data_IF_154402349710
#
_entry.id   IF_154402349710
#
_cell.length_a   1.000
_cell.length_b   1.000
_cell.length_c   1.000
_cell.angle_alpha   90.00
_cell.angle_beta   90.00
_cell.angle_gamma   90.00
#
_symmetry.space_group_name_H-M   'P 1'
#
loop_
_entity.id
_entity.type
_entity.pdbx_description
1 polymer ?
#
# COMPACT_ATOMS: atom_id res chain seq x y z
N UNK A 1 -29.75 49.34 -43.73
CA UNK A 1 -28.77 48.24 -42.61
C UNK A 1 -29.16 48.43 -41.85
N UNK A 2 -29.88 46.98 -41.11
CA UNK A 2 -30.52 47.20 -39.33
C UNK A 2 -30.66 45.86 -39.38
N UNK A 3 -29.75 44.80 -39.35
CA UNK A 3 -30.15 43.45 -39.40
C UNK A 3 -29.00 42.65 -38.20
N UNK A 4 -27.89 43.00 -37.93
CA UNK A 4 -26.64 42.43 -37.33
C UNK A 4 -27.29 42.28 -35.88
N UNK A 5 -28.09 43.07 -35.00
CA UNK A 5 -28.07 43.36 -33.62
C UNK A 5 -29.38 41.80 -33.44
N UNK A 6 -30.25 41.83 -34.39
CA UNK A 6 -31.39 41.13 -34.33
C UNK A 6 -30.44 39.33 -34.60
N UNK A 7 -29.39 38.66 -35.27
CA UNK A 7 -29.11 37.98 -35.44
C UNK A 7 -28.25 37.60 -34.33
N UNK A 8 -27.53 38.40 -33.78
CA UNK A 8 -27.07 38.71 -32.36
C UNK A 8 -27.72 37.76 -30.99
N UNK A 9 -28.86 38.35 -31.00
CA UNK A 9 -29.76 38.40 -30.19
C UNK A 9 -30.48 36.88 -30.30
N UNK A 10 -30.76 36.59 -31.24
CA UNK A 10 -30.89 35.40 -31.73
C UNK A 10 -30.13 34.22 -31.66
N UNK A 11 -29.03 34.50 -31.43
CA UNK A 11 -27.72 33.73 -31.71
C UNK A 11 -27.33 33.27 -30.03
N UNK A 12 -27.83 34.53 -29.00
CA UNK A 12 -27.34 34.07 -27.84
C UNK A 12 -28.59 33.50 -26.91
N UNK A 13 -29.86 33.80 -27.67
CA UNK A 13 -30.82 33.24 -27.07
C UNK A 13 -30.66 31.67 -27.55
N UNK A 14 -30.44 31.33 -28.69
CA UNK A 14 -30.37 29.52 -28.88
C UNK A 14 -29.32 29.32 -28.29
N UNK A 15 -28.13 29.81 -27.38
CA UNK A 15 -27.07 29.60 -26.76
C UNK A 15 -27.44 29.25 -25.29
N UNK A 16 -28.51 30.46 -24.60
CA UNK A 16 -29.56 30.32 -23.30
C UNK A 16 -29.79 29.62 -23.14
N UNK A 17 -30.72 29.29 -24.48
CA UNK A 17 -32.88 27.75 -24.54
C UNK A 17 -31.13 26.19 -24.30
N UNK A 18 -30.07 26.53 -24.75
CA UNK A 18 -29.32 25.09 -24.38
C UNK A 18 -28.89 24.61 -22.98
N UNK A 19 -28.66 25.37 -22.20
CA UNK A 19 -28.79 25.36 -20.46
C UNK A 19 -29.79 24.51 -20.29
N UNK A 20 -30.51 23.35 -21.05
CA UNK A 20 -31.39 22.79 -19.60
C UNK A 20 -30.03 22.51 -18.25
N UNK A 21 -30.75 22.38 -17.13
CA UNK A 21 -30.30 22.07 -16.28
C UNK A 21 -29.94 20.66 -16.34
N UNK A 22 -28.96 19.73 -16.95
CA UNK A 22 -28.97 17.72 -17.06
C UNK A 22 -29.00 17.73 -15.18
N UNK A 23 -29.61 17.55 -14.71
CA UNK A 23 -30.35 17.12 -13.47
C UNK A 23 -28.75 15.32 -13.66
N UNK A 24 -28.38 15.75 -13.17
CA UNK A 24 -27.30 14.22 -12.59
C UNK A 24 -28.58 13.45 -11.73
N UNK A 25 -28.66 12.21 -12.09
CA UNK A 25 -29.54 11.34 -11.51
C UNK A 25 -28.99 11.17 -9.96
N UNK A 26 -29.13 11.67 -9.23
CA UNK A 26 -29.17 11.71 -7.76
C UNK A 26 -29.66 9.99 -7.94
N UNK A 27 -28.90 9.06 -8.10
CA UNK A 27 -28.48 8.14 -7.91
C UNK A 27 -28.80 7.97 -5.92
N UNK A 28 -29.68 8.30 -5.17
CA UNK A 28 -29.88 7.66 -4.09
C UNK A 28 -29.18 6.15 -3.75
N UNK A 29 -28.27 6.16 -3.10
CA UNK A 29 -27.19 4.14 -2.90
C UNK A 29 -28.39 3.69 -2.80
N UNK A 30 -28.89 3.13 -3.42
CA UNK A 30 -29.84 1.74 -3.10
C UNK A 30 -28.41 1.41 -2.88
N UNK A 31 -28.22 0.32 -1.91
CA UNK A 31 -26.92 -0.75 -1.46
C UNK A 31 -27.29 -1.26 -1.90
N UNK A 32 -26.44 -1.29 -3.68
CA UNK A 32 -26.36 -2.31 -4.33
C UNK A 32 -25.27 -2.91 -3.53
N UNK A 33 -25.82 -3.97 -2.84
CA UNK A 33 -24.32 -5.05 -2.73
C UNK A 33 -23.58 -5.03 -3.78
N UNK A 34 -23.46 -5.28 -4.81
CA UNK A 34 -21.93 -5.28 -5.51
C UNK A 34 -21.06 -3.87 -5.28
N UNK A 35 -21.85 -2.83 -5.54
CA UNK A 35 -20.95 -1.62 -4.76
C UNK A 35 -19.92 -1.85 -3.63
N UNK A 36 -21.02 -2.43 -2.71
CA UNK A 36 -20.64 -2.37 -1.63
C UNK A 36 -19.05 -3.32 -1.85
N UNK A 37 -19.18 -4.93 -2.13
CA UNK A 37 -18.67 -5.55 -2.73
C UNK A 37 -17.02 -5.31 -3.34
N UNK A 38 -17.42 -4.41 -4.57
CA UNK A 38 -16.10 -3.77 -4.56
C UNK A 38 -15.50 -2.84 -4.41
N UNK A 39 -15.89 -2.08 -3.02
CA UNK A 39 -15.44 -0.94 -2.10
C UNK A 39 -14.27 -2.17 -1.16
N UNK A 40 -15.03 -2.94 -1.20
CA UNK A 40 -14.35 -3.88 0.58
C UNK A 40 -13.44 -4.45 -0.49
N UNK A 41 -13.57 -4.52 -2.02
CA UNK A 41 -12.20 -5.58 -2.52
C UNK A 41 -10.89 -4.83 -2.35
N UNK A 42 -11.59 -3.47 -3.09
CA UNK A 42 -9.77 -2.18 -3.06
C UNK A 42 -9.70 -2.62 -1.81
N UNK A 43 -10.21 -1.97 -0.11
CA UNK A 43 -9.64 -1.89 0.40
C UNK A 43 -8.90 -3.18 1.22
N UNK A 44 -9.35 -3.93 0.92
CA UNK A 44 -8.40 -5.29 1.29
C UNK A 44 -7.55 -5.21 0.21
N UNK A 45 -7.46 -4.75 -0.93
CA UNK A 45 -6.15 -4.95 -1.67
C UNK A 45 -5.39 -4.13 -1.29
N UNK A 46 -5.94 -2.84 -0.97
CA UNK A 46 -5.12 -1.44 -0.42
C UNK A 46 -4.42 -1.74 0.80
N UNK A 47 -4.91 -2.31 1.86
CA UNK A 47 -4.79 -3.16 3.02
C UNK A 47 -3.71 -4.12 2.63
N UNK A 48 -3.62 -5.25 1.71
CA UNK A 48 -2.50 -6.08 1.23
C UNK A 48 -1.42 -5.11 1.23
N UNK A 49 -1.74 -4.38 0.44
CA UNK A 49 -0.31 -3.69 -0.01
C UNK A 49 0.82 -3.01 0.78
N UNK A 50 -0.09 -2.48 1.79
CA UNK A 50 0.40 -1.55 2.97
C UNK A 50 1.37 -2.88 3.58
N UNK A 51 0.35 -4.10 4.28
CA UNK A 51 1.22 -5.07 5.41
C UNK A 51 2.25 -5.65 4.47
N UNK A 52 2.25 -5.66 3.15
CA UNK A 52 3.49 -6.00 2.58
C UNK A 52 4.84 -5.23 2.08
N UNK A 53 4.12 -4.08 2.65
CA UNK A 53 5.49 -2.77 2.74
C UNK A 53 5.99 -2.95 4.18
N UNK A 54 4.90 -3.17 5.28
CA UNK A 54 5.39 -3.10 6.69
C UNK A 54 6.61 -4.33 6.84
N UNK A 55 5.97 -5.86 5.96
CA UNK A 55 7.11 -6.70 5.74
C UNK A 55 8.22 -6.44 5.03
N UNK A 56 7.69 -5.55 4.06
CA UNK A 56 9.77 -5.49 3.30
C UNK A 56 10.69 -4.66 4.26
N UNK A 57 9.80 -3.91 5.21
CA UNK A 57 10.96 -2.81 5.84
C UNK A 57 11.54 -3.53 7.00
N UNK A 58 10.42 -4.42 7.90
CA UNK A 58 10.80 -5.58 8.97
C UNK A 58 11.90 -6.38 8.47
N UNK A 59 12.19 -6.67 7.03
CA UNK A 59 13.11 -7.27 6.72
C UNK A 59 14.46 -6.93 6.71
N UNK A 60 14.30 -5.20 6.60
CA UNK A 60 15.34 -5.00 6.57
C UNK A 60 16.21 -4.72 7.62
N UNK A 61 15.70 -4.77 8.45
CA UNK A 61 16.81 -4.54 10.21
C UNK A 61 17.70 -5.69 9.93
N UNK A 62 19.00 -5.33 10.21
CA UNK A 62 19.89 -6.42 10.05
C UNK A 62 19.66 -7.35 11.73
N UNK A 63 20.05 -8.78 11.33
CA UNK A 63 20.21 -9.46 12.17
C UNK A 63 21.53 -9.72 13.14
N UNK A 64 22.63 -8.91 12.32
CA UNK A 64 24.06 -9.61 12.44
C UNK A 64 24.15 -7.87 12.26
N UNK A 65 25.80 -7.88 13.25
CA UNK A 65 26.93 -7.11 13.14
C UNK A 65 27.96 -7.32 12.10
N UNK A 66 28.93 -6.01 11.55
CA UNK A 66 29.98 -6.39 11.04
C UNK A 66 30.70 -7.68 11.03
N UNK A 67 31.81 -8.42 10.15
CA UNK A 67 32.03 -9.49 10.81
C UNK A 67 33.56 -8.61 11.13
N UNK A 68 34.34 -9.14 12.38
CA UNK A 68 35.61 -8.57 12.90
C UNK A 68 36.68 -9.88 13.07
N UNK A 69 37.64 -9.36 12.32
CA UNK A 69 38.86 -10.27 11.98
C UNK A 69 39.92 -10.28 12.53
N UNK A 70 39.99 -11.29 13.69
CA UNK A 70 40.89 -11.33 14.51
C UNK A 70 42.62 -11.57 14.31
N UNK A 71 43.75 -11.69 14.87
CA UNK A 71 44.84 -11.12 14.68
C UNK A 71 45.43 -12.87 14.42
N UNK A 72 44.60 -13.81 14.54
CA UNK A 72 45.11 -15.48 14.16
C UNK A 72 44.09 -16.05 12.78
N UNK A 73 43.31 -14.64 11.56
CA UNK A 73 42.87 -15.20 11.23
C UNK A 73 41.11 -15.59 11.15
N UNK A 74 41.10 -15.41 12.06
CA UNK A 74 39.38 -16.04 12.26
C UNK A 74 38.27 -14.76 12.47
N UNK A 75 37.30 -14.94 12.02
CA UNK A 75 36.28 -13.85 12.12
C UNK A 75 35.00 -14.28 13.49
N UNK A 76 34.60 -13.04 13.66
CA UNK A 76 33.26 -12.87 14.73
C UNK A 76 32.41 -12.42 13.82
N UNK A 77 30.94 -12.92 13.92
CA UNK A 77 29.77 -12.47 13.39
C UNK A 77 28.59 -12.20 14.47
N UNK A 78 28.52 -11.24 15.77
CA UNK A 78 27.85 -11.10 16.32
C UNK A 78 26.27 -11.21 16.07
N UNK A 79 25.18 -11.80 17.05
CA UNK A 79 23.99 -11.42 16.64
C UNK A 79 23.54 -10.13 17.76
N UNK A 80 22.71 -9.35 16.47
CA UNK A 80 21.96 -8.29 17.39
C UNK A 80 20.97 -8.52 18.26
N UNK A 81 19.80 -9.48 17.74
CA UNK A 81 19.02 -9.77 18.79
C UNK A 81 18.79 -11.13 18.25
N UNK A 82 19.17 -11.89 19.24
CA UNK A 82 19.72 -13.29 19.68
C UNK A 82 18.65 -14.16 21.13
N UNK A 83 18.20 -15.47 21.34
CA UNK A 83 18.18 -15.76 22.27
C UNK A 83 19.33 -15.90 23.66
N UNK A 84 18.96 -15.23 24.64
CA UNK A 84 20.23 -15.28 25.63
C UNK A 84 20.82 -16.94 26.19
N UNK A 85 19.80 -17.78 25.64
CA UNK A 85 20.56 -19.24 26.32
C UNK A 85 21.80 -19.81 25.11
N UNK A 86 22.67 -19.94 25.70
CA UNK A 86 23.97 -20.13 24.84
C UNK A 86 23.44 -21.59 24.53
N UNK A 87 23.70 -22.37 23.50
CA UNK A 87 23.65 -24.03 23.31
C UNK A 87 24.10 -24.73 24.63
N UNK A 88 23.51 -25.27 24.69
CA UNK A 88 23.23 -26.53 25.69
C UNK A 88 24.26 -27.18 25.18
N UNK A 89 25.87 -27.69 25.29
CA UNK A 89 26.53 -28.47 25.27
C UNK A 89 25.96 -29.92 25.20
N UNK A 90 25.71 -30.39 23.88
CA UNK A 90 25.23 -31.82 23.53
C UNK A 90 26.97 -32.77 24.26
N UNK A 91 26.49 -33.27 25.35
CA UNK A 91 27.58 -34.16 26.12
C UNK A 91 26.70 -35.23 25.33
N UNK A 92 27.48 -35.84 24.33
CA UNK A 92 27.01 -37.01 23.61
C UNK A 92 28.33 -37.23 23.44
N UNK A 93 29.55 -37.77 24.46
CA UNK A 93 30.88 -38.75 24.10
C UNK A 93 31.43 -39.24 25.94
N UNK A 94 30.45 -39.88 26.82
CA UNK A 94 31.05 -40.50 27.88
C UNK A 94 30.16 -41.52 28.18
N UNK A 95 29.19 -42.65 27.57
CA UNK A 95 28.74 -44.07 28.07
C UNK A 95 29.00 -44.91 26.80
N UNK A 96 29.73 -45.50 26.33
CA UNK A 96 30.46 -47.17 25.88
C UNK A 96 32.01 -47.56 26.46
N UNK A 97 32.07 -47.98 27.27
CA UNK A 97 33.38 -48.90 27.39
C UNK A 97 32.95 -49.64 28.92
#
# INVERSE_FOLDING_TARGET
MKQPIFALVLLLALILAAATPSFADSHAPKSDTTEQQAIERQLTEGFGLIMDGLRLMLKRIPQYDPPEILPNGDIIIRRRNGPTEAPEEDDKDTKKL
#
